data_IF_935162624066
#
_entry.id   IF_935162624066
#
_cell.length_a   1.000
_cell.length_b   1.000
_cell.length_c   1.000
_cell.angle_alpha   90.00
_cell.angle_beta   90.00
_cell.angle_gamma   90.00
#
_symmetry.space_group_name_H-M   'P 1'
#
loop_
_entity.id
_entity.type
_entity.pdbx_description
1 polymer ?
#
# COMPACT_ATOMS: atom_id res chain seq x y z
N UNK A 1 -17.50 -3.29 -1.93
CA UNK A 1 -18.28 -2.82 -0.44
C UNK A 1 -19.13 -4.39 0.43
N UNK A 2 -17.81 -4.71 1.00
CA UNK A 2 -18.27 -6.23 1.97
C UNK A 2 -18.97 -6.12 3.07
N UNK A 3 -19.78 -4.83 3.07
CA UNK A 3 -20.95 -4.62 4.16
C UNK A 3 -20.77 -4.80 5.44
N UNK A 4 -19.40 -4.25 6.13
CA UNK A 4 -18.74 -4.57 7.28
C UNK A 4 -19.46 -3.91 8.26
N UNK A 5 -20.79 -4.31 8.74
CA UNK A 5 -21.28 -3.41 9.89
C UNK A 5 -20.44 -3.48 11.46
N UNK A 6 -19.56 -3.94 11.46
CA UNK A 6 -18.95 -4.23 12.84
C UNK A 6 -17.44 -3.73 12.67
N UNK A 7 -16.60 -3.22 13.71
CA UNK A 7 -15.52 -3.07 13.62
C UNK A 7 -14.49 -4.04 12.92
N UNK A 8 -13.61 -3.90 12.24
CA UNK A 8 -12.54 -4.64 11.85
C UNK A 8 -10.84 -5.16 12.72
N UNK A 9 -11.01 -5.90 13.09
CA UNK A 9 -9.57 -6.04 13.77
C UNK A 9 -8.69 -6.78 13.07
N UNK A 10 -7.74 -5.44 12.39
CA UNK A 10 -6.69 -6.29 11.42
C UNK A 10 -5.70 -7.31 12.55
N UNK A 11 -5.23 -7.82 11.75
CA UNK A 11 -4.14 -8.88 12.52
C UNK A 11 -2.71 -8.93 11.44
N UNK A 12 -3.23 -8.71 10.13
CA UNK A 12 -1.59 -8.77 9.38
C UNK A 12 -2.39 -8.40 7.83
N UNK A 13 -1.51 -8.04 7.65
CA UNK A 13 -1.13 -7.45 5.82
C UNK A 13 0.22 -7.88 5.39
N UNK A 14 -0.48 -8.55 4.31
CA UNK A 14 0.48 -8.98 3.06
C UNK A 14 0.76 -8.41 1.57
N UNK A 15 1.67 -7.97 1.19
CA UNK A 15 2.04 -7.32 0.08
C UNK A 15 2.99 -7.93 -0.64
N UNK A 16 3.16 -7.73 -1.85
CA UNK A 16 4.28 -8.09 -3.09
C UNK A 16 5.53 -7.09 -3.02
N UNK A 17 6.71 -7.30 -3.04
CA UNK A 17 7.83 -6.69 -3.21
C UNK A 17 8.31 -7.10 -4.63
N UNK A 18 8.20 -6.27 -5.90
CA UNK A 18 9.05 -6.51 -7.16
C UNK A 18 10.28 -6.79 -7.09
N UNK A 19 10.71 -5.05 -6.35
CA UNK A 19 12.36 -5.27 -6.25
C UNK A 19 12.32 -4.18 -4.73
N UNK A 20 13.58 -4.93 -3.96
CA UNK A 20 14.61 -4.00 -2.90
C UNK A 20 15.77 -4.07 -3.27
N UNK A 21 16.72 -2.82 -3.76
CA UNK A 21 18.06 -3.52 -4.22
C UNK A 21 18.68 -3.01 -3.24
N UNK A 22 18.74 -2.63 -1.67
CA UNK A 22 19.58 -2.63 -0.74
C UNK A 22 18.99 -2.85 0.75
N UNK A 23 19.10 -3.27 1.96
CA UNK A 23 18.89 -3.08 3.37
C UNK A 23 18.26 -1.88 3.41
N UNK A 24 17.02 -1.64 3.36
CA UNK A 24 16.23 -0.70 3.58
C UNK A 24 15.05 -0.83 4.60
N UNK A 25 14.33 0.56 5.78
CA UNK A 25 13.32 0.08 6.07
C UNK A 25 12.45 0.89 5.65
N UNK A 26 10.74 -0.29 5.76
CA UNK A 26 9.79 0.63 4.56
C UNK A 26 9.04 0.62 6.11
N UNK A 27 7.52 1.20 6.16
CA UNK A 27 6.46 1.24 7.08
C UNK A 27 5.42 1.18 6.64
N UNK A 28 4.81 0.23 6.50
CA UNK A 28 3.41 -0.32 6.74
C UNK A 28 2.63 1.08 7.83
N UNK A 29 1.59 1.76 7.04
CA UNK A 29 1.16 2.54 7.54
C UNK A 29 -0.97 2.57 7.32
N UNK A 30 -1.52 1.99 8.00
CA UNK A 30 -2.91 1.62 8.18
C UNK A 30 -3.65 3.00 8.92
N UNK A 31 -4.79 3.43 7.99
CA UNK A 31 -5.58 4.32 8.37
C UNK A 31 -6.55 4.04 7.72
N UNK A 32 -8.04 4.98 8.06
CA UNK A 32 -9.16 5.76 7.74
C UNK A 32 -9.19 6.27 6.46
N UNK A 33 -10.15 6.73 5.34
CA UNK A 33 -10.16 7.22 4.40
C UNK A 33 -11.66 7.71 4.41
N UNK A 34 -11.60 9.28 4.37
CA UNK A 34 -12.44 9.70 4.33
C UNK A 34 -13.23 10.40 2.93
N UNK A 35 -12.08 10.11 2.12
CA UNK A 35 -12.46 10.78 0.47
C UNK A 35 -13.13 9.72 -0.02
N UNK A 36 -13.47 9.44 -1.79
CA UNK A 36 -14.33 9.11 -2.38
C UNK A 36 -13.50 7.68 -2.75
N UNK A 37 -13.50 6.07 -2.32
CA UNK A 37 -12.96 5.22 -2.82
C UNK A 37 -12.74 5.18 -4.13
N UNK A 38 -12.00 4.40 -4.84
CA UNK A 38 -11.70 4.21 -6.49
C UNK A 38 -11.98 6.01 -7.03
N UNK A 39 -11.48 6.55 -6.70
CA UNK A 39 -11.52 8.01 -7.34
C UNK A 39 -10.12 7.59 -8.47
N UNK A 40 -9.98 8.30 -9.31
CA UNK A 40 -8.02 8.69 -9.77
C UNK A 40 -7.06 9.30 -9.09
N UNK A 41 -7.73 10.26 -8.06
CA UNK A 41 -6.70 10.36 -7.14
C UNK A 41 -6.72 10.15 -5.72
N UNK A 42 -5.80 10.19 -5.04
CA UNK A 42 -6.44 9.91 -3.45
C UNK A 42 -5.90 11.28 -2.70
N UNK A 43 -6.78 11.23 -1.74
CA UNK A 43 -6.38 12.44 -0.86
C UNK A 43 -5.41 12.66 0.33
N UNK A 44 -4.44 13.02 0.52
CA UNK A 44 -3.74 12.64 1.73
C UNK A 44 -4.61 12.80 2.87
N UNK A 45 -4.81 14.20 2.65
CA UNK A 45 -5.59 15.12 4.10
C UNK A 45 -6.63 13.94 4.45
N UNK A 46 -7.60 13.38 3.58
CA UNK A 46 -8.65 12.61 4.16
C UNK A 46 -8.13 11.83 4.78
N UNK A 47 -7.24 11.25 4.91
CA UNK A 47 -6.40 9.58 5.63
C UNK A 47 -6.24 10.02 7.27
N UNK A 48 -6.44 9.39 8.10
CA UNK A 48 -6.76 9.78 9.97
C UNK A 48 -5.59 8.04 9.83
N UNK A 49 -4.82 8.86 10.51
CA UNK A 49 -3.51 6.99 10.87
C UNK A 49 -4.47 6.66 11.77
N UNK A 50 -4.20 5.18 11.65
CA UNK A 50 -4.65 4.05 12.77
C UNK A 50 -3.40 3.63 13.12
N UNK A 51 -2.14 3.07 12.57
CA UNK A 51 -1.13 2.41 13.64
C UNK A 51 -0.01 2.34 11.79
N UNK A 52 0.93 2.27 12.77
CA UNK A 52 2.32 1.98 11.23
C UNK A 52 3.05 1.29 12.23
N UNK A 53 3.57 0.18 10.78
CA UNK A 53 4.58 -0.99 11.39
C UNK A 53 5.96 -0.67 10.78
N UNK A 54 6.95 -0.97 11.14
CA UNK A 54 8.10 -0.83 10.52
C UNK A 54 8.44 -1.92 10.18
N UNK A 55 8.86 -2.30 9.21
CA UNK A 55 9.92 -3.37 8.35
C UNK A 55 11.23 -3.39 7.88
N UNK A 56 12.31 -4.07 8.68
CA UNK A 56 13.02 -4.12 7.85
C UNK A 56 13.51 -4.88 6.67
N UNK A 57 13.69 -4.58 5.09
CA UNK A 57 13.58 -5.83 4.49
C UNK A 57 15.60 -5.83 4.41
N UNK A 58 15.61 -7.31 3.90
CA UNK A 58 17.18 -7.78 3.89
C UNK A 58 17.36 -7.24 2.43
N UNK A 59 18.60 -7.45 2.16
CA UNK A 59 19.28 -7.18 0.86
C UNK A 59 18.75 -8.18 -0.35
N UNK A 60 18.44 -7.67 -1.35
CA UNK A 60 17.54 -8.10 -2.96
C UNK A 60 16.43 -8.88 -2.10
N UNK A 61 14.93 -8.97 -2.03
CA UNK A 61 13.98 -9.34 -2.03
C UNK A 61 13.66 -8.99 -3.50
N UNK A 62 13.54 -9.59 -4.32
CA UNK A 62 12.70 -9.63 -5.68
C UNK A 62 11.96 -10.87 -6.26
N UNK A 63 10.85 -10.44 -6.11
CA UNK A 63 9.49 -10.94 -6.32
C UNK A 63 9.01 -11.94 -5.33
N UNK A 64 8.74 -11.29 -4.07
CA UNK A 64 8.88 -11.45 -3.07
C UNK A 64 7.28 -11.12 -2.63
N UNK A 65 6.60 -12.15 -1.75
CA UNK A 65 5.37 -11.35 -0.84
C UNK A 65 5.77 -11.26 0.58
N UNK A 66 5.81 -9.99 1.06
CA UNK A 66 5.72 -9.97 2.85
C UNK A 66 4.62 -10.17 3.46
N UNK A 67 4.46 -10.95 4.38
CA UNK A 67 3.26 -10.88 5.49
C UNK A 67 4.43 -10.50 6.86
N UNK A 68 3.38 -9.68 7.57
CA UNK A 68 3.54 -8.95 8.80
C UNK A 68 2.33 -9.10 9.50
N UNK A 69 3.08 -9.06 11.10
CA UNK A 69 1.29 -9.04 12.09
C UNK A 69 1.40 -7.64 12.07
N UNK A 70 0.44 -7.18 11.96
CA UNK A 70 0.26 -5.71 12.67
C UNK A 70 -1.41 -5.57 13.37
N UNK A 71 -1.70 -4.79 14.23
CA UNK A 71 -2.25 -4.75 15.47
C UNK A 71 -3.34 -3.17 14.92
N UNK A 72 -4.35 -3.40 14.93
CA UNK A 72 -5.24 -2.29 14.38
C UNK A 72 -6.86 -2.25 14.61
N UNK A 73 -7.49 -1.86 14.93
CA UNK A 73 -9.09 -0.99 14.73
C UNK A 73 -9.51 -0.37 13.98
N UNK A 74 -10.40 -0.99 12.81
CA UNK A 74 -10.84 -0.08 11.83
C UNK A 74 -12.17 0.23 12.41
N UNK A 75 -13.10 1.43 12.73
CA UNK A 75 -14.18 1.58 13.15
C UNK A 75 -14.94 1.05 12.17
N UNK A 76 -16.31 0.28 12.23
CA UNK A 76 -17.43 0.31 11.31
C UNK A 76 -17.56 1.42 10.71
N UNK A 77 -18.46 0.99 9.56
CA UNK A 77 -18.65 1.72 8.20
C UNK A 77 -17.74 2.83 7.83
N UNK A 78 -15.84 3.07 8.19
CA UNK A 78 -15.04 3.69 7.78
C UNK A 78 -14.27 2.68 6.55
N UNK A 79 -13.86 3.63 5.37
CA UNK A 79 -12.90 3.18 4.62
C UNK A 79 -11.60 2.75 5.10
N UNK A 80 -10.95 1.44 4.97
CA UNK A 80 -9.74 1.56 5.24
C UNK A 80 -8.68 1.60 3.96
N UNK A 81 -7.17 2.48 4.17
CA UNK A 81 -6.30 2.81 3.47
C UNK A 81 -5.10 1.90 4.06
N UNK A 82 -4.36 1.48 3.30
CA UNK A 82 -2.92 0.64 3.71
C UNK A 82 -2.29 1.33 2.89
N UNK A 83 -0.81 1.87 3.45
CA UNK A 83 -0.09 2.52 2.75
C UNK A 83 1.24 1.67 2.74
N UNK A 84 2.08 1.82 1.62
CA UNK A 84 3.38 0.69 1.80
C UNK A 84 4.37 2.54 1.72
N UNK A 85 4.97 2.40 2.50
CA UNK A 85 5.78 4.10 2.70
C UNK A 85 7.45 3.30 2.95
N UNK A 86 8.16 3.77 1.53
CA UNK A 86 9.84 3.71 1.49
C UNK A 86 10.22 4.77 2.11
N UNK A 87 11.32 5.12 2.36
CA UNK A 87 11.81 6.68 2.49
C UNK A 87 12.37 7.04 1.02
N UNK A 88 12.50 8.16 0.57
CA UNK A 88 13.15 8.44 -0.62
C UNK A 88 14.70 8.05 -0.48
N UNK A 89 15.17 7.34 -1.80
CA UNK A 89 16.42 7.35 -1.80
C UNK A 89 16.99 7.25 -3.16
N UNK A 90 18.34 7.16 -3.51
CA UNK A 90 18.73 7.71 -4.47
C UNK A 90 18.43 6.78 -5.40
N UNK A 91 17.99 6.86 -6.88
CA UNK A 91 17.53 5.48 -7.51
C UNK A 91 18.70 5.13 -8.42
N UNK A 92 19.77 4.84 -7.87
CA UNK A 92 20.93 4.63 -8.74
C UNK A 92 21.43 3.48 -7.27
N UNK A 93 20.80 3.64 -6.13
CA UNK A 93 22.00 2.65 -5.24
C UNK A 93 20.77 1.99 -4.18
N UNK A 94 19.79 2.55 -3.95
CA UNK A 94 18.62 1.92 -3.24
C UNK A 94 17.41 2.37 -3.51
N UNK A 95 16.40 1.19 -3.71
CA UNK A 95 15.17 1.66 -4.91
C UNK A 95 13.98 0.46 -3.66
N UNK A 96 12.82 1.28 -4.35
CA UNK A 96 11.90 0.07 -3.64
C UNK A 96 10.92 0.19 -4.94
N UNK A 97 10.28 -1.16 -5.10
CA UNK A 97 9.25 -1.25 -6.56
C UNK A 97 8.42 -1.82 -5.59
N UNK A 98 7.00 -1.27 -5.24
CA UNK A 98 5.84 -2.66 -4.60
C UNK A 98 5.63 -3.14 -6.01
N UNK A 99 5.25 -4.18 -4.98
CA UNK A 99 4.77 -5.46 -6.61
C UNK A 99 3.40 -5.69 -6.77
N UNK A 100 3.47 -5.76 -7.97
CA UNK A 100 1.89 -5.43 -9.20
C UNK A 100 1.67 -6.64 -9.40
N UNK A 101 0.70 -6.92 -10.06
CA UNK A 101 0.02 -8.21 -10.86
C UNK A 101 0.61 -7.66 -12.39
N UNK A 102 1.07 -8.44 -13.08
CA UNK A 102 1.44 -8.78 -14.67
C UNK A 102 1.02 -8.73 -15.58
N UNK A 103 -0.85 -8.42 -15.31
CA UNK A 103 -1.75 -9.10 -16.10
C UNK A 103 -2.76 -7.35 -16.93
N UNK A 104 -1.64 -6.65 -16.31
CA UNK A 104 -2.07 -5.29 -17.03
C UNK A 104 -3.64 -4.65 -16.29
N UNK A 105 -4.34 -5.43 -15.29
CA UNK A 105 -6.15 -5.45 -15.07
C UNK A 105 -6.09 -4.59 -13.84
N UNK A 106 -6.16 -3.62 -13.65
CA UNK A 106 -5.95 -2.60 -12.18
C UNK A 106 -7.90 -2.75 -11.91
N UNK A 107 -8.13 -3.76 -11.53
CA UNK A 107 -9.74 -4.16 -10.77
C UNK A 107 -10.15 -2.78 -9.81
N UNK A 108 -9.54 -2.49 -9.03
CA UNK A 108 -9.81 -1.15 -8.56
C UNK A 108 -8.24 -0.69 -7.95
N UNK A 109 -8.68 1.03 -8.18
CA UNK A 109 -7.05 1.88 -8.20
C UNK A 109 -6.71 1.61 -6.99
N UNK A 110 -5.21 1.52 -7.06
CA UNK A 110 -4.31 1.36 -6.17
C UNK A 110 -2.99 2.59 -6.77
N UNK A 111 -2.34 3.25 -5.45
CA UNK A 111 -1.65 4.35 -5.94
C UNK A 111 -0.66 4.48 -5.43
N UNK A 112 0.46 5.22 -6.75
CA UNK A 112 1.47 5.39 -6.26
C UNK A 112 2.03 6.87 -6.01
N UNK A 113 2.45 7.37 -5.58
CA UNK A 113 3.22 8.64 -5.39
C UNK A 113 4.92 8.40 -4.83
N UNK A 114 5.98 8.72 -5.58
CA UNK A 114 7.02 8.91 -5.70
C UNK A 114 7.87 10.47 -6.52
N UNK A 115 7.86 11.09 -5.94
CA UNK A 115 8.72 12.52 -5.82
C UNK A 115 9.69 12.77 -7.13
N UNK A 116 10.68 11.26 -7.12
CA UNK A 116 11.58 11.66 -7.42
C UNK A 116 11.86 10.62 -8.63
N UNK A 117 10.72 9.70 -8.98
CA UNK A 117 10.25 9.03 -10.20
C UNK A 117 9.06 9.88 -10.91
N UNK A 118 9.23 11.55 -10.94
CA UNK A 118 8.15 11.99 -11.42
C UNK A 118 6.87 12.31 -11.07
N UNK A 119 6.26 11.59 -10.08
CA UNK A 119 5.14 11.04 -9.65
C UNK A 119 4.77 11.60 -8.25
N UNK A 120 4.44 13.23 -8.47
CA UNK A 120 4.29 14.04 -6.85
C UNK A 120 3.68 13.87 -6.12
N UNK A 121 2.21 13.34 -6.83
CA UNK A 121 1.02 13.18 -6.41
C UNK A 121 -0.01 11.93 -6.37
N UNK A 122 -0.44 11.45 -5.64
CA UNK A 122 -0.92 10.00 -5.60
C UNK A 122 -1.42 9.68 -6.91
N UNK A 123 -1.23 9.20 -8.03
CA UNK A 123 -1.86 8.94 -8.95
C UNK A 123 -2.62 7.43 -9.25
N UNK A 124 -3.56 6.98 -10.15
CA UNK A 124 -3.93 5.40 -10.12
C UNK A 124 -2.49 5.09 -10.75
N UNK A 125 -2.36 3.58 -10.74
CA UNK A 125 -1.11 2.65 -11.35
C UNK A 125 -1.72 2.55 -13.19
N UNK A 126 -2.64 2.75 -13.37
CA UNK A 126 -2.94 2.46 -14.87
C UNK A 126 -2.72 4.22 -15.49
N UNK A 127 -2.39 4.96 -14.75
CA UNK A 127 -2.35 6.74 -15.21
C UNK A 127 -1.35 6.61 -15.31
N UNK A 128 -0.19 5.95 -14.74
CA UNK A 128 1.53 5.83 -14.55
C UNK A 128 2.20 4.93 -15.74
N UNK A 129 1.36 3.50 -15.82
CA UNK A 129 1.68 2.79 -17.03
C UNK A 129 0.09 1.85 -17.12
N UNK A 130 -0.31 2.04 -18.48
CA UNK A 130 -1.05 1.10 -18.69
C UNK A 130 -1.32 -0.30 -18.98
N UNK A 131 0.35 -0.73 -18.95
CA UNK A 131 0.08 -2.42 -18.48
C UNK A 131 0.48 -2.76 -17.61
N UNK A 132 0.03 -1.84 -16.17
CA UNK A 132 0.42 -2.09 -14.94
C UNK A 132 -0.52 -3.05 -14.50
N UNK A 133 -0.68 -3.91 -13.87
CA UNK A 133 -1.95 -4.42 -12.85
C UNK A 133 -2.18 -3.89 -11.49
N UNK A 134 -2.87 -4.03 -10.57
CA UNK A 134 -3.12 -4.10 -9.34
C UNK A 134 -2.02 -4.12 -8.56
N UNK A 135 -2.03 -3.46 -7.50
CA UNK A 135 -0.70 -3.87 -6.43
C UNK A 135 -1.00 -5.23 -5.93
N UNK A 136 -0.28 -5.78 -5.41
CA UNK A 136 -0.07 -6.79 -4.34
C UNK A 136 -0.26 -6.73 -3.63
N UNK A 137 -1.70 -6.38 -2.54
CA UNK A 137 -1.73 -5.88 -1.33
C UNK A 137 -3.05 -6.40 -1.03
N UNK A 138 -3.30 -7.69 0.50
CA UNK A 138 -3.97 -8.12 1.39
C UNK A 138 -4.24 -7.77 2.68
N UNK A 139 -5.32 -7.54 3.15
CA UNK A 139 -5.75 -7.34 4.80
C UNK A 139 -6.09 -8.43 5.41
N UNK A 140 -5.72 -8.78 6.38
CA UNK A 140 -6.10 -10.23 6.62
C UNK A 140 -6.98 -9.62 8.64
N UNK A 141 -8.09 -9.93 8.87
CA UNK A 141 -8.46 -9.78 10.06
C UNK A 141 -9.64 -10.06 11.01
N UNK A 142 -10.11 -9.50 11.79
CA UNK A 142 -11.67 -10.28 12.06
C UNK A 142 -12.65 -9.32 12.64
N UNK A 143 -13.78 -9.67 12.38
CA UNK A 143 -15.03 -8.63 12.82
C UNK A 143 -15.65 -9.37 13.85
N UNK A 144 -16.05 -7.63 14.72
CA UNK A 144 -16.97 -8.04 15.90
C UNK A 144 -18.22 -7.86 16.05
#
# INVERSE_FOLDING_TARGET
>A
DFQIASPLHVTGVTFGIQEASANQSIELRLGTYAGTVGATTLDLAAITPLTTKTLNLATASTNETVETAIDALVPAGSNLIVEIFAADHNQTTTYFYAGARADGTETSPGYLMATNCAQPVPRAMKDIDATAGGLVLSVTGTHY
#
